data_IF_588481120656
#
_entry.id   IF_588481120656
#
_cell.length_a   1.000
_cell.length_b   1.000
_cell.length_c   1.000
_cell.angle_alpha   90.00
_cell.angle_beta   90.00
_cell.angle_gamma   90.00
#
_symmetry.space_group_name_H-M   'P 1'
#
loop_
_entity.id
_entity.type
_entity.pdbx_description
1 polymer ?
#
# COMPACT_ATOMS: atom_id res chain seq x y z
N UNK A 1 8.51 32.77 -0.66
CA UNK A 1 7.34 31.84 -0.91
C UNK A 1 6.38 31.78 0.10
N UNK A 2 5.03 32.16 0.20
CA UNK A 2 4.18 31.88 1.13
C UNK A 2 4.55 30.36 1.90
N UNK A 3 4.33 29.54 0.60
CA UNK A 3 3.91 27.99 0.85
C UNK A 3 5.55 27.73 1.66
N UNK A 4 6.86 28.23 1.08
CA UNK A 4 8.11 27.64 1.40
C UNK A 4 8.14 28.63 3.19
N UNK A 5 7.42 29.52 3.73
CA UNK A 5 7.45 30.62 4.93
C UNK A 5 6.37 29.48 5.84
N UNK A 6 5.28 28.92 4.95
CA UNK A 6 4.04 28.65 5.62
C UNK A 6 4.64 27.26 6.47
N UNK A 7 5.68 26.56 5.34
CA UNK A 7 6.24 25.02 5.40
C UNK A 7 7.57 24.88 6.19
N UNK A 8 8.22 25.82 6.62
CA UNK A 8 8.92 26.55 7.57
C UNK A 8 8.47 26.59 8.82
N UNK A 9 6.92 27.22 9.03
CA UNK A 9 6.57 27.36 10.32
C UNK A 9 5.98 26.19 10.75
N UNK A 10 5.36 25.34 9.74
CA UNK A 10 5.04 24.04 10.19
C UNK A 10 6.03 23.14 10.35
N UNK A 11 6.96 23.40 9.84
CA UNK A 11 8.53 22.56 10.05
C UNK A 11 8.58 22.82 12.17
N UNK A 12 8.63 24.00 12.48
CA UNK A 12 8.91 24.71 13.92
C UNK A 12 7.91 24.22 14.89
N UNK A 13 6.37 24.01 14.16
CA UNK A 13 5.14 23.74 15.15
C UNK A 13 4.92 22.28 15.33
N UNK A 14 5.76 21.25 14.40
CA UNK A 14 5.26 19.96 15.21
C UNK A 14 4.22 19.13 13.95
N UNK A 15 3.47 20.05 13.17
CA UNK A 15 2.74 20.08 11.63
C UNK A 15 2.89 18.60 11.13
N UNK A 16 4.25 18.48 10.73
CA UNK A 16 4.86 18.01 9.46
C UNK A 16 4.69 16.75 10.04
N UNK A 17 4.75 16.16 11.38
CA UNK A 17 4.47 14.70 11.72
C UNK A 17 3.13 14.67 11.77
N UNK A 18 2.11 15.50 12.18
CA UNK A 18 1.19 14.98 11.66
C UNK A 18 0.96 14.77 10.70
N UNK A 19 1.10 15.49 9.26
CA UNK A 19 0.61 15.28 8.39
C UNK A 19 1.48 13.97 7.48
N UNK A 20 2.74 13.68 7.52
CA UNK A 20 3.47 12.81 7.40
C UNK A 20 3.04 11.04 8.05
N UNK A 21 2.43 11.41 9.16
CA UNK A 21 1.66 10.30 9.66
C UNK A 21 0.59 9.86 9.41
N UNK A 22 -0.29 10.85 8.82
CA UNK A 22 -1.75 10.84 8.34
C UNK A 22 -1.57 10.44 6.72
N UNK A 23 -0.49 10.58 6.23
CA UNK A 23 -0.41 10.36 4.85
C UNK A 23 0.45 8.61 4.83
N UNK A 24 1.17 8.26 5.82
CA UNK A 24 1.60 7.08 6.56
C UNK A 24 0.73 5.86 6.64
N UNK A 25 -0.46 6.22 7.78
CA UNK A 25 -1.64 5.75 7.94
C UNK A 25 -2.28 5.33 6.85
N UNK A 26 -2.86 6.41 6.08
CA UNK A 26 -3.78 5.93 5.18
C UNK A 26 -3.35 5.00 4.37
N UNK A 27 -1.48 5.30 3.41
CA UNK A 27 -0.97 3.99 3.12
C UNK A 27 -0.94 2.79 3.96
N UNK A 28 -0.86 2.71 4.89
CA UNK A 28 -0.74 1.18 5.79
C UNK A 28 -2.41 0.79 5.86
N UNK A 29 -3.66 1.85 5.85
CA UNK A 29 -5.03 1.59 5.79
C UNK A 29 -5.10 0.97 4.22
N UNK A 30 -4.96 1.49 3.34
CA UNK A 30 -4.86 1.32 2.03
C UNK A 30 -4.37 -0.37 1.69
N UNK A 31 -3.70 -0.52 2.43
CA UNK A 31 -2.45 -1.77 2.79
C UNK A 31 -3.50 -3.09 2.90
N UNK A 32 -3.82 -3.00 3.79
CA UNK A 32 -4.88 -3.68 5.23
C UNK A 32 -6.25 -3.85 3.91
N UNK A 33 -7.24 -2.42 3.76
CA UNK A 33 -7.56 -2.59 2.76
C UNK A 33 -7.21 -3.91 1.75
N UNK A 34 -6.12 -3.79 1.00
CA UNK A 34 -5.97 -4.48 -0.25
C UNK A 34 -5.85 -5.93 0.86
N UNK A 35 -5.13 -6.50 1.62
CA UNK A 35 -5.28 -7.50 1.98
C UNK A 35 -6.77 -8.18 2.55
N UNK A 36 -7.76 -7.50 2.70
CA UNK A 36 -8.92 -7.55 3.47
C UNK A 36 -9.12 -8.14 1.55
N UNK A 37 -9.46 -7.05 0.70
CA UNK A 37 -9.86 -7.27 -0.30
C UNK A 37 -9.78 -8.66 -0.95
N UNK A 38 -8.16 -8.69 -1.10
CA UNK A 38 -7.53 -10.03 -1.71
C UNK A 38 -8.22 -11.37 -1.20
N UNK A 39 -9.20 -11.28 0.05
CA UNK A 39 -9.50 -12.32 0.48
C UNK A 39 -10.75 -12.38 -0.47
N UNK A 40 -11.36 -11.18 -0.72
CA UNK A 40 -12.96 -11.49 -1.48
C UNK A 40 -12.36 -11.29 -3.07
N UNK A 41 -11.28 -12.04 -3.17
CA UNK A 41 -10.66 -12.46 -4.82
C UNK A 41 -10.42 -11.00 -5.77
N UNK A 42 -11.00 -10.99 -7.06
CA UNK A 42 -10.63 -9.22 -7.96
C UNK A 42 -10.88 -8.25 -7.03
N UNK A 43 -11.28 -7.77 -5.70
CA UNK A 43 -12.11 -6.15 -5.45
C UNK A 43 -10.53 -5.90 -4.72
N UNK A 44 -9.33 -6.19 -4.58
CA UNK A 44 -8.35 -5.83 -4.43
C UNK A 44 -7.60 -4.55 -6.13
N UNK A 45 -8.32 -5.31 -7.29
CA UNK A 45 -8.23 -4.90 -8.74
C UNK A 45 -9.16 -3.62 -8.66
N UNK A 46 -10.33 -3.70 -7.94
CA UNK A 46 -10.86 -2.20 -8.25
C UNK A 46 -10.25 -0.99 -7.14
N UNK A 47 -9.44 -1.38 -6.05
CA UNK A 47 -8.53 -0.73 -5.19
C UNK A 47 -7.40 0.24 -6.30
N UNK A 48 -7.18 -0.53 -6.89
CA UNK A 48 -5.44 -0.28 -7.64
C UNK A 48 -6.20 0.47 -9.14
N UNK A 49 -7.35 -0.06 -9.44
CA UNK A 49 -7.71 1.03 -10.21
C UNK A 49 -8.50 2.33 -10.09
N UNK A 50 -8.33 2.58 -8.91
CA UNK A 50 -9.29 3.58 -8.26
C UNK A 50 -8.01 4.89 -8.32
N UNK A 51 -7.15 3.92 -7.33
CA UNK A 51 -5.95 4.88 -7.01
C UNK A 51 -5.12 5.17 -8.65
N UNK A 52 -5.03 4.56 -9.54
CA UNK A 52 -4.62 5.05 -10.59
C UNK A 52 -5.35 5.83 -11.50
N UNK A 53 -6.87 5.67 -11.64
CA UNK A 53 -7.74 6.50 -12.25
C UNK A 53 -6.96 7.97 -11.35
N UNK A 54 -7.19 7.92 -10.30
CA UNK A 54 -6.75 9.38 -9.50
C UNK A 54 -5.60 9.64 -10.11
N UNK A 55 -4.22 9.00 -10.21
CA UNK A 55 -2.93 9.31 -10.62
C UNK A 55 -3.23 10.23 -11.89
N UNK A 56 -3.79 9.04 -12.85
CA UNK A 56 -4.16 9.47 -14.30
C UNK A 56 -5.25 10.76 -14.72
N UNK A 57 -5.94 10.78 -13.99
CA UNK A 57 -6.63 12.12 -13.63
C UNK A 57 -6.14 13.14 -13.46
N UNK A 58 -4.95 13.56 -12.38
CA UNK A 58 -4.17 14.62 -11.59
C UNK A 58 -2.91 14.29 -13.35
N UNK A 59 -2.51 13.60 -13.63
CA UNK A 59 -1.63 13.84 -14.55
C UNK A 59 -2.14 14.51 -16.26
N UNK A 60 -3.70 14.39 -16.22
CA UNK A 60 -3.95 14.98 -17.43
C UNK A 60 -4.55 16.00 -17.24
N UNK A 61 -4.29 16.32 -15.95
CA UNK A 61 -5.02 18.32 -15.83
C UNK A 61 -3.32 18.81 -15.71
N UNK A 62 -2.29 17.91 -15.87
CA UNK A 62 -1.34 18.95 -15.66
C UNK A 62 -0.25 18.75 -17.06
N UNK A 63 -0.02 20.41 -17.12
CA UNK A 63 0.91 20.40 -18.73
C UNK A 63 2.16 19.78 -18.89
N UNK A 64 2.80 19.64 -17.23
CA UNK A 64 4.37 19.02 -17.44
C UNK A 64 4.11 17.52 -17.05
N UNK A 65 3.94 16.41 -18.15
CA UNK A 65 4.17 14.74 -17.99
C UNK A 65 5.30 14.41 -16.73
N UNK A 66 6.68 15.55 -17.34
CA UNK A 66 7.99 14.93 -16.92
C UNK A 66 8.07 15.34 -15.27
N UNK A 67 7.24 16.28 -15.09
CA UNK A 67 7.38 16.68 -13.38
C UNK A 67 6.38 16.19 -12.68
N UNK A 68 4.97 15.62 -13.30
CA UNK A 68 4.23 14.21 -12.42
C UNK A 68 5.45 13.10 -12.34
N UNK A 69 5.95 12.95 -13.63
CA UNK A 69 6.47 11.00 -13.68
C UNK A 69 7.58 11.91 -12.10
N UNK A 70 8.05 12.44 -12.24
CA UNK A 70 9.47 12.86 -11.25
C UNK A 70 8.55 12.67 -10.00
N UNK A 71 7.43 13.21 -9.62
CA UNK A 71 6.65 13.32 -8.43
C UNK A 71 6.39 11.72 -8.11
N UNK A 72 6.06 11.30 -9.01
CA UNK A 72 5.37 9.74 -8.90
C UNK A 72 6.11 8.68 -8.71
N UNK A 73 7.36 8.00 -9.79
CA UNK A 73 8.13 7.36 -9.84
C UNK A 73 8.50 7.16 -8.61
N UNK A 74 9.71 7.85 -7.66
CA UNK A 74 10.20 7.81 -7.05
C UNK A 74 9.74 6.69 -5.74
N UNK A 75 8.18 7.07 -4.98
CA UNK A 75 7.90 6.47 -4.11
C UNK A 75 7.04 5.34 -4.83
N UNK A 76 6.18 5.58 -6.13
CA UNK A 76 5.31 4.99 -6.04
C UNK A 76 5.09 3.32 -6.87
N UNK A 77 6.61 3.20 -7.14
CA UNK A 77 7.04 2.03 -7.23
C UNK A 77 7.14 0.93 -6.22
N UNK A 78 7.92 1.30 -5.28
CA UNK A 78 7.52 1.06 -3.85
C UNK A 78 6.45 0.70 -3.38
N UNK A 79 5.59 1.64 -3.55
CA UNK A 79 4.05 1.76 -3.30
C UNK A 79 2.96 0.35 -3.87
N UNK A 80 2.93 0.40 -5.57
CA UNK A 80 2.37 -0.50 -6.16
C UNK A 80 2.97 -1.73 -5.84
N UNK A 81 4.44 -1.86 -5.87
CA UNK A 81 4.63 -3.23 -5.51
C UNK A 81 4.21 -3.54 -4.12
N UNK A 82 3.82 -2.61 -3.18
CA UNK A 82 3.08 -2.94 -1.79
C UNK A 82 2.26 -3.20 -2.14
N UNK A 83 1.35 -3.04 -2.85
CA UNK A 83 -0.28 -3.32 -3.05
C UNK A 83 -0.32 -4.72 -3.92
N UNK A 84 0.11 -4.95 -4.64
CA UNK A 84 0.85 -5.87 -5.32
C UNK A 84 0.52 -7.56 -4.49
N UNK A 85 2.04 -7.25 -3.36
CA UNK A 85 2.28 -7.95 -2.46
C UNK A 85 1.08 -8.21 -1.63
N UNK A 86 0.44 -7.38 -0.93
CA UNK A 86 -0.77 -7.00 -0.39
C UNK A 86 -2.16 -8.27 -0.29
N UNK A 87 -2.19 -7.67 -1.67
CA UNK A 87 -3.02 -8.18 -2.39
C UNK A 87 -2.56 -9.76 -3.17
N UNK A 88 -1.65 -10.27 -2.95
CA UNK A 88 -0.89 -11.36 -3.39
C UNK A 88 -1.34 -12.93 -1.67
N UNK A 89 -0.82 -11.56 -0.69
CA UNK A 89 -1.00 -12.44 0.36
C UNK A 89 -2.40 -12.91 1.25
N UNK A 90 -3.41 -12.09 0.70
CA UNK A 90 -4.89 -12.27 0.81
C UNK A 90 -5.32 -12.86 -0.14
N UNK A 91 -5.17 -13.43 -1.35
CA UNK A 91 -5.51 -14.62 -1.65
C UNK A 91 -4.95 -15.55 -1.18
N UNK A 92 -3.69 -15.86 -1.01
CA UNK A 92 -2.95 -17.00 -0.04
C UNK A 92 -3.73 -17.09 1.18
N UNK A 93 -4.00 -15.98 2.15
CA UNK A 93 -5.34 -16.37 2.79
C UNK A 93 -6.41 -17.31 2.91
N UNK A 94 -7.46 -16.40 1.31
CA UNK A 94 -8.26 -16.73 0.79
C UNK A 94 -8.06 -18.32 0.67
N UNK A 95 -7.39 -18.67 -0.03
CA UNK A 95 -6.75 -20.45 -0.21
C UNK A 95 -6.96 -21.29 1.14
N UNK A 96 -6.01 -20.93 2.00
CA UNK A 96 -6.15 -21.38 3.32
C UNK A 96 -7.69 -21.71 4.12
N UNK A 97 -8.68 -20.33 4.22
CA UNK A 97 -9.64 -20.59 4.46
C UNK A 97 -10.62 -21.37 4.04
N UNK A 98 -10.20 -21.58 1.96
CA UNK A 98 -11.36 -22.36 1.79
C UNK A 98 -11.21 -23.42 1.73
N UNK A 99 -9.63 -23.97 2.06
CA UNK A 99 -9.36 -25.58 1.76
C UNK A 99 -10.16 -25.60 3.74
N UNK A 100 -9.82 -25.24 4.75
CA UNK A 100 -9.95 -25.15 5.80
C UNK A 100 -11.85 -25.49 6.08
N UNK A 101 -12.46 -24.59 5.75
CA UNK A 101 -14.11 -24.41 5.65
C UNK A 101 -14.31 -25.67 4.58
N UNK A 102 -13.95 -25.92 3.34
CA UNK A 102 -14.14 -27.35 2.61
C UNK A 102 -13.96 -28.90 3.60
N UNK A 103 -12.63 -28.51 4.39
CA UNK A 103 -12.50 -29.51 5.48
C UNK A 103 -13.54 -29.42 6.60
N UNK A 104 -13.82 -28.58 7.06
CA UNK A 104 -14.71 -28.40 8.38
C UNK A 104 -16.26 -29.30 7.78
N UNK A 105 -16.29 -28.67 6.47
CA UNK A 105 -17.72 -29.04 6.02
C UNK A 105 -17.59 -30.83 5.53
N UNK A 106 -16.97 -31.42 5.43
CA UNK A 106 -16.44 -32.82 5.20
C UNK A 106 -16.10 -33.66 6.95
N UNK A 107 -16.97 -33.85 7.54
CA UNK A 107 -17.42 -34.20 9.00
C UNK A 107 -16.21 -35.26 9.32
N UNK A 108 -15.76 -35.91 8.23
CA UNK A 108 -14.61 -36.97 8.88
C UNK A 108 -13.23 -36.57 8.84
N UNK A 109 -12.76 -35.56 9.07
CA UNK A 109 -10.97 -35.11 9.15
C UNK A 109 -10.92 -34.14 10.42
N UNK A 110 -10.55 -34.43 11.46
CA UNK A 110 -10.11 -33.57 12.71
C UNK A 110 -9.50 -32.36 11.88
N UNK A 111 -9.88 -31.24 12.75
CA UNK A 111 -9.29 -29.86 12.22
C UNK A 111 -8.04 -29.31 12.58
N UNK A 112 -7.58 -30.27 13.78
CA UNK A 112 -6.50 -30.38 14.42
C UNK A 112 -5.62 -30.05 12.71
N UNK A 113 -5.84 -31.63 12.18
CA UNK A 113 -4.90 -32.13 11.16
C UNK A 113 -4.95 -31.03 10.26
N UNK A 114 -5.87 -30.71 9.53
CA UNK A 114 -6.08 -29.79 8.69
C UNK A 114 -5.40 -28.67 8.88
N UNK A 115 -5.23 -28.13 9.83
CA UNK A 115 -4.66 -26.69 10.30
C UNK A 115 -3.55 -27.24 10.30
N UNK A 116 -2.34 -28.42 11.34
CA UNK A 116 -1.08 -28.60 10.69
C UNK A 116 -0.85 -28.57 9.98
N UNK A 117 -1.35 -29.66 8.82
CA UNK A 117 -0.44 -29.62 7.73
C UNK A 117 -1.03 -28.20 6.60
N UNK A 118 -1.43 -27.46 6.79
CA UNK A 118 -1.89 -26.64 5.96
C UNK A 118 -1.53 -25.04 6.57
N UNK A 119 -1.00 -25.28 7.52
CA UNK A 119 -0.25 -23.74 8.87
C UNK A 119 0.98 -23.16 7.91
N UNK A 120 1.75 -23.85 7.14
CA UNK A 120 2.45 -23.35 5.64
C UNK A 120 1.70 -22.39 4.96
N UNK A 121 0.42 -22.60 4.69
CA UNK A 121 -0.02 -21.11 3.44
C UNK A 121 -0.30 -19.80 4.42
N UNK A 122 -0.95 -19.85 5.55
CA UNK A 122 -0.83 -19.28 6.63
C UNK A 122 -0.04 -18.56 6.48
N UNK A 123 0.80 -19.08 7.24
CA UNK A 123 2.67 -18.34 7.81
C UNK A 123 2.98 -17.89 6.04
N UNK A 124 2.91 -18.44 5.14
CA UNK A 124 3.69 -17.71 3.65
C UNK A 124 2.54 -16.44 3.69
N UNK A 125 1.29 -16.73 3.73
CA UNK A 125 0.33 -15.08 3.61
C UNK A 125 0.79 -14.01 4.56
N UNK A 126 0.82 -14.92 5.72
CA UNK A 126 1.66 -13.42 7.31
C UNK A 126 2.68 -13.06 6.80
N UNK A 127 3.82 -13.73 6.56
CA UNK A 127 5.34 -13.17 5.75
C UNK A 127 4.98 -12.63 4.57
N UNK A 128 4.14 -12.40 3.80
CA UNK A 128 3.63 -12.03 2.24
C UNK A 128 3.57 -10.42 2.86
N UNK A 129 2.66 -10.19 4.09
CA UNK A 129 1.98 -9.29 4.50
C UNK A 129 2.95 -8.20 5.21
N UNK A 130 3.44 -8.61 5.61
CA UNK A 130 5.17 -8.10 6.71
C UNK A 130 5.89 -7.65 5.31
N UNK A 131 5.95 -8.16 4.77
CA UNK A 131 7.04 -7.97 3.56
C UNK A 131 6.25 -6.58 2.98
N UNK A 132 5.03 -6.80 2.84
CA UNK A 132 4.48 -5.25 1.78
C UNK A 132 3.97 -4.47 2.97
N UNK A 133 3.82 -4.53 4.15
CA UNK A 133 4.22 -3.82 5.16
C UNK A 133 5.20 -2.41 4.86
N UNK A 134 6.51 -3.59 5.57
CA UNK A 134 7.84 -3.18 5.44
C UNK A 134 8.45 -2.61 3.95
N UNK A 135 7.48 -2.70 2.80
CA UNK A 135 7.71 -1.74 1.53
C UNK A 135 7.35 -0.36 1.73
N UNK A 136 6.04 -0.53 1.87
CA UNK A 136 5.12 0.75 2.36
C UNK A 136 5.88 1.92 3.12
N UNK A 137 6.84 1.42 4.07
CA UNK A 137 7.17 2.36 5.12
C UNK A 137 8.46 2.73 4.27
N UNK A 138 8.97 2.18 3.17
CA UNK A 138 10.40 2.29 2.68
C UNK A 138 9.62 3.38 1.72
N UNK A 139 8.58 3.42 0.83
CA UNK A 139 7.41 3.74 -0.08
C UNK A 139 7.56 5.42 0.73
N UNK A 140 6.99 5.43 2.01
CA UNK A 140 6.62 6.81 2.86
C UNK A 140 7.71 7.75 2.70
N UNK A 141 9.18 6.61 2.86
CA UNK A 141 10.64 7.27 2.92
C UNK A 141 11.06 7.75 2.01
N UNK A 142 10.76 7.25 1.25
CA UNK A 142 11.46 7.78 -0.15
C UNK A 142 10.22 8.86 -0.44
N UNK A 143 8.72 8.98 -0.34
CA UNK A 143 7.97 10.07 -1.05
C UNK A 143 8.46 11.32 0.15
N UNK A 144 9.13 11.09 1.41
CA UNK A 144 9.32 12.74 2.01
C UNK A 144 10.90 12.78 1.80
N UNK A 145 11.88 12.31 1.50
CA UNK A 145 13.33 12.19 1.56
C UNK A 145 13.71 12.57 -0.21
N UNK A 146 12.74 11.85 -1.10
CA UNK A 146 13.51 12.38 -2.42
C UNK A 146 11.69 12.86 -3.52
N UNK A 147 10.86 12.41 -3.23
CA UNK A 147 9.78 12.82 -4.25
C UNK A 147 9.45 14.51 -3.48
N UNK A 148 9.05 15.15 -2.08
CA UNK A 148 8.78 16.44 -1.96
C UNK A 148 9.88 17.26 -2.14
N UNK A 149 11.54 16.91 -1.90
CA UNK A 149 12.48 17.78 -2.70
C UNK A 149 12.42 17.71 -3.79
N UNK A 150 12.35 17.19 -5.07
CA UNK A 150 12.63 16.84 -5.91
C UNK A 150 11.55 17.92 -6.73
N UNK A 151 10.01 17.37 -5.77
CA UNK A 151 8.92 18.94 -6.36
C UNK A 151 9.25 19.71 -6.48
N UNK A 152 9.70 20.18 -5.33
CA UNK A 152 10.70 21.56 -4.37
C UNK A 152 10.83 22.42 -5.68
N UNK A 153 12.08 21.70 -6.23
CA UNK A 153 12.88 21.97 -6.91
C UNK A 153 12.22 22.34 -8.29
N UNK A 154 11.22 21.39 -8.81
CA UNK A 154 10.82 21.69 -10.04
C UNK A 154 9.85 22.49 -9.73
N UNK A 155 9.07 23.25 -8.71
CA UNK A 155 8.21 23.75 -8.48
C UNK A 155 8.68 25.41 -8.41
N UNK A 156 9.77 26.00 -8.12
CA UNK A 156 10.79 27.08 -7.75
C UNK A 156 10.99 27.04 -9.10
N UNK A 157 10.96 26.80 -10.23
CA UNK A 157 11.47 26.70 -11.62
C UNK A 157 10.23 27.36 -12.53
#
# INVERSE_FOLDING_TARGET
NPVVDDLSQKVETGVIRLTFFDIFLNNILIIFQMFVYGLLFCLSAFVLAYNGFFIGYYTAIQDDLYRVLAMLIPHGIFELTSCILACASGLVLFNFLFIFLKYYLKEDVSLKEAFIVKSFKLKQSIVIFIVSVVLMIVAGFVEVYLTIPIAHFILQR
#
